data_IF_048116862716
#
_entry.id   IF_048116862716
#
_cell.length_a   1.000
_cell.length_b   1.000
_cell.length_c   1.000
_cell.angle_alpha   90.00
_cell.angle_beta   90.00
_cell.angle_gamma   90.00
#
_symmetry.space_group_name_H-M   'P 1'
#
loop_
_entity.id
_entity.type
_entity.pdbx_description
1 polymer ?
#
# COMPACT_ATOMS: atom_id res chain seq x y z
N UNK A 1 -11.26 1.73 5.66
CA UNK A 1 -10.44 0.66 4.63
C UNK A 1 -12.24 0.98 3.56
N UNK A 2 -12.15 2.46 3.16
CA UNK A 2 -13.64 2.62 3.01
C UNK A 2 -13.09 4.26 2.10
N UNK A 3 -13.89 4.68 0.72
CA UNK A 3 -14.35 6.29 0.18
C UNK A 3 -15.69 6.56 0.52
N UNK A 4 -15.77 8.21 0.67
CA UNK A 4 -17.00 8.63 0.64
C UNK A 4 -17.16 8.96 -0.87
N UNK A 5 -18.38 9.38 -0.97
CA UNK A 5 -18.92 10.43 -1.54
C UNK A 5 -20.22 11.30 -0.97
N UNK A 6 -20.69 12.45 -1.69
CA UNK A 6 -21.76 12.96 -1.16
C UNK A 6 -22.98 13.24 -2.26
N UNK A 7 -24.09 13.08 -2.06
CA UNK A 7 -25.22 13.07 -2.59
C UNK A 7 -25.39 14.35 -3.14
N UNK A 8 -25.39 14.47 -4.31
CA UNK A 8 -25.47 15.86 -5.21
C UNK A 8 -26.95 16.47 -5.36
N UNK A 9 -27.91 15.37 -5.24
CA UNK A 9 -29.02 15.64 -5.43
C UNK A 9 -29.94 14.53 -4.61
N UNK A 10 -31.01 13.99 -4.11
CA UNK A 10 -32.10 12.95 -3.61
C UNK A 10 -31.92 11.80 -4.49
N UNK A 11 -31.75 10.70 -4.08
CA UNK A 11 -30.66 9.45 -4.67
C UNK A 11 -31.71 7.93 -3.78
N UNK A 12 -32.25 7.11 -4.55
CA UNK A 12 -32.33 5.92 -4.14
C UNK A 12 -31.67 4.97 -4.45
N UNK A 13 -31.24 4.28 -3.87
CA UNK A 13 -30.35 2.52 -4.14
C UNK A 13 -30.99 1.83 -3.55
N UNK A 14 -31.19 0.60 -3.86
CA UNK A 14 -31.75 -0.51 -3.93
C UNK A 14 -32.95 -0.26 -2.48
N UNK A 15 -34.10 0.25 -2.35
CA UNK A 15 -34.88 0.81 -2.03
C UNK A 15 -34.62 2.08 -0.64
N UNK A 16 -33.54 2.12 -0.37
CA UNK A 16 -33.01 2.79 1.02
C UNK A 16 -32.91 4.50 0.07
N UNK A 17 -33.60 5.76 0.48
CA UNK A 17 -33.73 6.92 0.45
C UNK A 17 -32.51 7.58 0.44
N UNK A 18 -31.89 8.62 0.17
CA UNK A 18 -31.03 9.55 0.54
C UNK A 18 -30.90 10.78 0.04
N UNK A 19 -31.20 11.63 0.89
CA UNK A 19 -30.96 13.20 0.44
C UNK A 19 -30.10 14.06 0.10
N UNK A 20 -30.02 15.17 -0.71
CA UNK A 20 -28.92 16.08 -0.82
C UNK A 20 -28.53 16.34 0.16
N UNK A 21 -27.12 16.25 0.55
CA UNK A 21 -25.96 16.76 0.85
C UNK A 21 -25.63 15.70 1.71
N UNK A 22 -26.40 14.49 1.81
CA UNK A 22 -26.27 12.77 2.53
C UNK A 22 -24.51 12.69 2.33
N UNK A 23 -23.49 12.01 2.91
CA UNK A 23 -22.52 11.16 2.97
C UNK A 23 -22.94 9.63 2.91
N UNK A 24 -21.97 9.33 2.06
CA UNK A 24 -22.16 7.89 1.57
C UNK A 24 -20.81 6.92 1.40
N UNK A 25 -20.30 6.23 2.36
CA UNK A 25 -19.70 5.59 2.59
C UNK A 25 -19.49 3.92 2.66
N UNK A 26 -18.37 3.97 1.02
CA UNK A 26 -18.09 2.43 0.50
C UNK A 26 -17.01 1.91 1.31
N UNK A 27 -17.69 0.70 1.99
CA UNK A 27 -16.89 0.13 2.69
C UNK A 27 -16.14 -1.16 1.80
N UNK A 28 -15.10 -1.16 0.73
CA UNK A 28 -14.44 -1.71 -0.36
C UNK A 28 -13.98 -3.10 0.45
N UNK A 29 -13.42 -2.96 2.33
CA UNK A 29 -13.44 -4.47 3.18
C UNK A 29 -14.75 -5.42 2.88
N UNK A 30 -15.67 -4.55 3.32
CA UNK A 30 -17.12 -5.80 3.15
C UNK A 30 -17.47 -6.06 1.55
N UNK A 31 -17.64 -5.59 0.56
CA UNK A 31 -17.44 -6.16 -0.86
C UNK A 31 -16.67 -6.73 -1.26
N UNK A 32 -15.37 -6.99 -0.93
CA UNK A 32 -14.45 -7.76 -0.88
C UNK A 32 -14.20 -8.99 -0.62
N UNK A 33 -15.29 -9.16 1.05
CA UNK A 33 -16.17 -10.14 1.01
C UNK A 33 -17.21 -10.87 1.45
N UNK A 34 -17.91 -10.19 0.15
CA UNK A 34 -19.44 -10.48 -0.31
C UNK A 34 -19.78 -11.80 -0.54
N UNK A 35 -20.23 -12.38 -0.12
CA UNK A 35 -20.53 -14.24 -0.41
C UNK A 35 -21.77 -14.07 -1.22
N UNK A 36 -22.23 -12.79 -1.89
CA UNK A 36 -23.13 -12.90 -3.22
C UNK A 36 -21.96 -12.59 -4.22
N UNK A 37 -20.89 -11.92 -4.43
CA UNK A 37 -19.72 -12.06 -5.23
C UNK A 37 -18.38 -12.92 -5.47
N UNK A 38 -18.13 -13.30 -4.25
CA UNK A 38 -17.10 -14.16 -4.03
C UNK A 38 -17.18 -15.90 -3.12
N UNK A 39 -16.87 -16.85 -4.24
CA UNK A 39 -17.06 -18.00 -3.30
C UNK A 39 -16.20 -18.03 -2.34
N UNK A 40 -16.32 -19.04 -0.78
CA UNK A 40 -15.63 -18.87 0.04
C UNK A 40 -15.06 -17.31 0.10
N UNK A 41 -15.71 -16.49 0.68
CA UNK A 41 -14.46 -14.73 0.30
C UNK A 41 -13.73 -14.71 1.44
N UNK A 42 -13.50 -15.57 2.97
CA UNK A 42 -12.64 -15.55 3.61
C UNK A 42 -11.23 -16.84 3.50
N UNK A 43 -11.39 -17.92 2.30
CA UNK A 43 -10.15 -18.58 2.18
C UNK A 43 -9.50 -17.45 1.08
N UNK A 44 -7.86 -17.55 1.11
CA UNK A 44 -7.08 -16.68 0.69
C UNK A 44 -6.29 -17.84 -0.39
N UNK A 45 -7.20 -17.54 -1.91
CA UNK A 45 -6.59 -18.36 -3.26
C UNK A 45 -6.26 -17.16 -3.85
N UNK A 46 -4.73 -17.99 -4.66
CA UNK A 46 -4.07 -17.34 -5.43
C UNK A 46 -4.71 -17.40 -7.12
N UNK A 47 -4.97 -18.39 -7.19
CA UNK A 47 -5.55 -18.59 -8.51
C UNK A 47 -6.71 -18.17 -8.48
N UNK A 48 -7.65 -18.10 -7.67
CA UNK A 48 -9.09 -17.30 -7.48
C UNK A 48 -9.31 -16.60 -9.11
N UNK A 49 -10.80 -17.27 -9.82
CA UNK A 49 -11.06 -16.47 -10.77
C UNK A 49 -12.16 -16.86 -11.01
N UNK A 50 -13.46 -16.24 -11.53
CA UNK A 50 -12.87 -14.33 -11.60
C UNK A 50 -12.84 -13.91 -10.00
N UNK A 51 -12.07 -12.61 -10.01
CA UNK A 51 -11.44 -12.00 -8.78
C UNK A 51 -12.09 -10.24 -9.53
N UNK A 52 -13.05 -10.04 -9.09
CA UNK A 52 -13.73 -8.82 -9.44
C UNK A 52 -13.85 -7.53 -8.04
N UNK A 53 -12.53 -7.97 -7.73
CA UNK A 53 -12.14 -6.82 -6.08
C UNK A 53 -12.44 -5.71 -6.39
N UNK A 54 -13.32 -5.09 -5.36
CA UNK A 54 -12.95 -3.37 -5.82
C UNK A 54 -11.97 -2.84 -5.07
N UNK A 55 -11.16 -3.51 -4.34
CA UNK A 55 -9.91 -2.78 -4.03
C UNK A 55 -8.92 -1.32 -4.54
N UNK A 56 -8.77 -1.60 -5.72
CA UNK A 56 -8.93 -0.25 -6.83
C UNK A 56 -9.83 0.51 -6.96
N UNK A 57 -10.93 0.59 -6.64
CA UNK A 57 -12.09 1.56 -7.10
C UNK A 57 -13.46 0.59 -8.43
N UNK A 58 -14.51 0.39 -7.55
CA UNK A 58 -15.55 -0.20 -8.74
C UNK A 58 -15.37 0.04 -10.06
N UNK A 59 -14.61 0.37 -10.59
CA UNK A 59 -14.69 0.70 -12.39
C UNK A 59 -15.32 1.77 -12.74
N UNK A 60 -15.42 2.82 -11.74
CA UNK A 60 -16.15 4.29 -11.92
C UNK A 60 -15.08 5.24 -12.52
N UNK A 61 -15.23 6.32 -12.30
CA UNK A 61 -14.56 7.76 -12.83
C UNK A 61 -13.33 7.84 -12.09
N UNK A 62 -13.73 7.38 -10.84
CA UNK A 62 -12.10 7.03 -9.97
C UNK A 62 -11.79 6.21 -10.00
N UNK A 63 -11.95 5.20 -10.91
CA UNK A 63 -11.05 4.05 -10.74
C UNK A 63 -9.49 4.00 -10.46
N UNK A 64 -8.87 3.33 -9.97
CA UNK A 64 -7.73 3.09 -9.22
C UNK A 64 -6.23 3.98 -11.02
N UNK A 65 -5.90 4.96 -10.93
CA UNK A 65 -5.11 5.15 -12.41
C UNK A 65 -4.10 3.93 -12.40
N UNK A 66 -3.36 3.77 -10.78
CA UNK A 66 -2.14 3.26 -10.60
C UNK A 66 -2.05 1.74 -10.65
N UNK A 67 -3.61 1.29 -10.88
CA UNK A 67 -3.74 -0.16 -10.57
C UNK A 67 -3.05 -0.76 -11.40
N UNK A 68 -2.06 -0.95 -12.42
CA UNK A 68 -1.72 -1.64 -13.44
C UNK A 68 -0.06 -1.58 -12.71
N UNK A 69 0.35 -0.77 -12.12
CA UNK A 69 1.31 -0.64 -11.39
C UNK A 69 1.66 -1.61 -10.14
N UNK A 70 1.08 -0.56 -9.71
CA UNK A 70 0.37 -1.63 -8.43
C UNK A 70 0.57 -3.11 -8.40
N UNK A 71 0.00 -4.02 -9.36
CA UNK A 71 -0.35 -5.18 -9.42
C UNK A 71 1.27 -5.62 -10.52
N UNK A 72 1.77 -5.10 -10.79
CA UNK A 72 2.84 -5.33 -11.53
C UNK A 72 4.29 -4.96 -10.11
N UNK A 73 4.24 -4.20 -9.39
CA UNK A 73 5.10 -4.27 -8.08
C UNK A 73 4.71 -5.03 -7.19
N UNK A 74 3.59 -5.67 -6.78
CA UNK A 74 3.36 -6.78 -6.14
C UNK A 74 4.04 -8.14 -6.78
N UNK A 75 3.43 -8.42 -8.24
CA UNK A 75 4.12 -9.21 -8.70
C UNK A 75 5.87 -9.65 -8.83
N UNK A 76 6.08 -8.58 -9.00
CA UNK A 76 7.65 -8.35 -8.39
C UNK A 76 8.33 -8.95 -7.42
N UNK A 77 7.69 -7.82 -6.50
CA UNK A 77 7.87 -8.48 -4.89
C UNK A 77 7.70 -9.41 -4.18
N UNK A 78 6.51 -10.30 -4.59
CA UNK A 78 6.40 -11.82 -4.09
C UNK A 78 7.12 -12.83 -5.27
N UNK A 79 7.57 -12.53 -6.01
CA UNK A 79 8.45 -13.50 -7.13
C UNK A 79 10.11 -13.08 -6.38
N UNK A 80 9.78 -11.94 -5.92
CA UNK A 80 11.58 -11.97 -5.58
C UNK A 80 11.60 -12.49 -3.80
N UNK A 81 10.37 -12.69 -3.27
CA UNK A 81 10.82 -12.72 -1.76
C UNK A 81 10.49 -14.48 -2.45
N UNK A 82 9.62 -14.81 -2.91
CA UNK A 82 9.55 -16.75 -3.04
C UNK A 82 10.82 -17.11 -3.42
N UNK A 83 11.93 -16.28 -4.12
CA UNK A 83 12.99 -16.93 -4.40
C UNK A 83 13.92 -16.66 -3.53
N UNK A 84 13.89 -15.37 -3.15
CA UNK A 84 14.99 -15.18 -2.14
C UNK A 84 15.10 -15.43 -0.55
N UNK A 85 13.81 -15.34 -0.14
CA UNK A 85 13.69 -15.68 1.37
C UNK A 85 12.31 -16.45 1.51
N UNK A 86 12.89 -18.39 0.96
CA UNK A 86 11.85 -18.90 0.95
C UNK A 86 11.21 -19.66 2.50
N UNK A 87 12.45 -19.24 3.34
CA UNK A 87 12.12 -19.62 5.19
C UNK A 87 11.77 -18.55 5.73
N UNK A 88 11.09 -17.32 5.17
CA UNK A 88 10.58 -16.24 6.07
C UNK A 88 9.82 -16.36 6.78
N UNK A 89 9.73 -16.25 8.43
CA UNK A 89 8.51 -16.30 9.04
C UNK A 89 8.79 -15.01 10.02
N UNK A 90 7.44 -14.97 11.12
CA UNK A 90 7.69 -13.81 11.84
C UNK A 90 8.40 -13.99 12.72
N UNK A 91 9.22 -13.06 13.44
CA UNK A 91 9.92 -13.16 14.10
C UNK A 91 9.83 -11.74 15.35
N UNK A 92 8.75 -11.55 15.57
CA UNK A 92 7.79 -10.90 16.57
C UNK A 92 6.90 -10.12 16.41
N UNK A 93 6.33 -9.17 17.31
CA UNK A 93 4.96 -8.90 17.28
C UNK A 93 4.42 -7.31 15.77
N UNK A 94 3.12 -8.18 14.94
CA UNK A 94 3.21 -7.18 13.85
C UNK A 94 2.31 -5.75 14.63
N UNK A 95 2.67 -4.85 14.08
CA UNK A 95 2.25 -3.68 14.26
C UNK A 95 1.43 -3.42 13.59
N UNK A 96 -0.01 -2.70 13.70
CA UNK A 96 -0.88 -2.00 12.48
C UNK A 96 -0.88 -0.47 12.85
N UNK A 97 -1.24 -0.37 11.87
CA UNK A 97 -0.92 1.43 11.05
C UNK A 97 -2.64 1.86 11.99
N UNK A 98 -2.66 2.91 12.98
CA UNK A 98 -3.71 3.74 13.30
C UNK A 98 -4.59 4.34 12.26
N UNK A 99 -5.41 3.44 11.79
CA UNK A 99 -5.81 4.17 10.89
C UNK A 99 -7.92 4.15 10.41
N UNK A 100 -8.49 4.69 10.29
CA UNK A 100 -9.90 4.39 9.82
C UNK A 100 -10.21 4.16 8.47
N UNK A 101 -8.98 5.04 7.84
CA UNK A 101 -9.20 5.21 6.12
C UNK A 101 -8.24 3.64 5.76
N UNK A 102 -6.92 3.24 6.11
CA UNK A 102 -5.95 2.86 5.90
C UNK A 102 -5.69 1.18 6.92
N UNK A 103 -5.76 0.14 5.46
CA UNK A 103 -5.31 -1.11 6.66
C UNK A 103 -4.11 -1.45 6.34
N UNK A 104 -3.15 -0.82 7.26
CA UNK A 104 -1.82 -0.98 6.57
C UNK A 104 -1.00 -1.57 8.06
N UNK A 105 0.06 -2.47 7.94
CA UNK A 105 0.77 -2.83 8.80
C UNK A 105 2.25 -1.90 8.56
N UNK A 106 2.60 -1.45 10.18
CA UNK A 106 3.26 -0.65 10.11
C UNK A 106 4.74 -1.54 10.92
N UNK A 107 4.80 -1.78 11.09
CA UNK A 107 5.79 -3.27 11.43
C UNK A 107 5.41 -4.67 11.55
N UNK A 108 6.47 -5.24 10.34
CA UNK A 108 6.06 -7.16 10.44
C UNK A 108 7.87 -7.28 10.51
N UNK A 109 7.98 -7.84 11.99
CA UNK A 109 9.30 -8.21 12.02
C UNK A 109 9.26 -9.52 11.39
N UNK A 110 10.32 -9.67 10.72
CA UNK A 110 10.74 -11.61 9.81
C UNK A 110 12.04 -11.80 10.12
N UNK A 111 11.99 -13.11 10.18
CA UNK A 111 13.57 -13.67 10.16
C UNK A 111 13.69 -14.60 9.13
N UNK A 112 14.68 -14.93 8.24
CA UNK A 112 15.20 -15.78 6.70
C UNK A 112 16.51 -16.34 7.00
N UNK A 113 17.16 -17.28 6.35
CA UNK A 113 18.12 -17.72 6.25
C UNK A 113 19.22 -16.58 5.11
N UNK A 114 19.98 -16.06 5.53
CA UNK A 114 20.41 -15.06 4.61
C UNK A 114 20.94 -16.08 3.01
N UNK A 115 20.66 -14.85 1.91
CA UNK A 115 21.12 -15.85 1.01
C UNK A 115 22.16 -14.59 0.15
N UNK A 116 23.29 -15.45 -0.45
CA UNK A 116 24.03 -14.06 -1.29
C UNK A 116 23.43 -12.95 -2.29
N UNK A 117 23.96 -11.93 -2.15
CA UNK A 117 22.73 -10.74 -2.97
C UNK A 117 22.70 -11.48 -4.86
N UNK A 118 22.01 -11.42 -5.00
CA UNK A 118 21.40 -11.77 -6.93
C UNK A 118 21.89 -10.41 -7.29
N UNK A 119 22.28 -8.99 -6.65
CA UNK A 119 22.12 -8.15 -7.20
C UNK A 119 23.53 -7.94 -7.44
N UNK A 120 24.79 -8.24 -8.62
CA UNK A 120 25.71 -8.35 -8.77
C UNK A 120 26.55 -6.89 -9.01
N UNK A 121 25.79 -5.89 -9.57
CA UNK A 121 26.14 -4.56 -9.76
C UNK A 121 26.27 -3.81 -8.35
N UNK A 122 27.89 -3.19 -8.34
CA UNK A 122 28.11 -2.52 -7.22
C UNK A 122 26.87 -1.38 -7.35
N UNK A 123 26.27 -1.02 -5.90
CA UNK A 123 26.16 -0.03 -5.40
C UNK A 123 26.25 1.35 -6.00
N UNK A 124 27.23 1.65 -6.88
CA UNK A 124 27.74 3.12 -7.14
C UNK A 124 26.95 3.86 -8.12
N UNK A 125 26.07 3.38 -9.04
CA UNK A 125 25.60 3.43 -9.79
C UNK A 125 24.11 3.99 -10.17
N UNK A 126 23.52 4.50 -8.75
CA UNK A 126 22.26 4.99 -8.44
C UNK A 126 23.01 6.67 -7.75
N UNK A 127 23.49 7.21 -8.52
CA UNK A 127 24.11 8.38 -8.35
C UNK A 127 23.70 9.65 -7.46
N UNK A 128 24.92 10.11 -6.71
CA UNK A 128 25.17 11.53 -6.77
C UNK A 128 23.92 12.09 -6.72
N UNK A 129 22.96 12.52 -5.76
CA UNK A 129 22.41 13.74 -5.96
C UNK A 129 22.27 14.41 -4.76
N UNK A 130 23.47 15.29 -4.39
CA UNK A 130 24.18 15.49 -3.54
C UNK A 130 25.96 16.18 -3.78
N UNK A 131 25.90 17.21 -4.69
CA UNK A 131 26.76 17.64 -5.74
C UNK A 131 26.79 18.92 -5.96
N UNK A 132 26.36 19.98 -5.28
CA UNK A 132 26.52 21.25 -5.63
C UNK A 132 26.62 22.03 -4.60
N UNK A 133 27.19 22.74 -4.24
CA UNK A 133 28.17 24.08 -4.41
C UNK A 133 29.13 24.26 -3.49
N UNK A 134 30.20 24.44 -3.14
CA UNK A 134 31.25 25.40 -2.74
C UNK A 134 31.58 25.47 -1.48
N UNK A 135 32.94 24.97 -0.68
CA UNK A 135 33.60 25.14 -0.10
C UNK A 135 34.70 26.48 -0.79
N UNK A 136 34.13 27.35 0.43
CA UNK A 136 35.10 28.18 0.12
C UNK A 136 35.26 28.92 1.98
N UNK A 137 36.63 28.41 2.70
CA UNK A 137 37.00 28.90 3.67
C UNK A 137 36.90 30.49 4.50
N UNK A 138 36.35 30.72 5.34
CA UNK A 138 37.66 31.72 6.42
C UNK A 138 37.31 31.28 7.95
N UNK A 139 38.43 31.08 8.24
CA UNK A 139 38.49 31.27 10.10
C UNK A 139 38.56 32.73 10.75
N UNK A 140 38.19 32.62 11.41
CA UNK A 140 37.17 33.58 12.68
C UNK A 140 36.78 33.01 14.35
N UNK A 141 37.85 32.72 14.99
CA UNK A 141 37.96 32.72 16.67
C UNK A 141 36.47 33.82 16.70
N UNK A 142 35.64 33.49 17.49
CA UNK A 142 35.28 34.37 18.92
C UNK A 142 34.85 33.54 20.11
N UNK A 143 35.54 33.67 21.15
CA UNK A 143 35.25 33.36 22.56
C UNK A 143 33.50 33.04 22.94
N UNK A 144 34.08 31.85 24.31
CA UNK A 144 32.82 31.67 25.13
C UNK A 144 32.67 32.42 25.51
N UNK A 145 31.22 33.07 25.95
CA UNK A 145 30.07 33.80 27.02
C UNK A 145 29.26 32.88 27.82
N UNK A 146 29.63 32.10 29.02
CA UNK A 146 28.67 31.93 30.15
C UNK A 146 29.25 30.67 30.65
#
# INVERSE_FOLDING_TARGET
LHFRRQCTQDYELNGVQMKAGDKVVLWHIAANRDPRAFDDPWNFDIERTPNDHVGFGGGGPHFCLGANLARMEIKLMFREIAKRLPDIHLAGDVAYLRSNFIGGVKKLPVAFTPTPSLNTVPMERLGSAAGASGTEGFGGDVERTS
#
